data_IF_783841105654
#
_entry.id   IF_783841105654
#
_cell.length_a   1.000
_cell.length_b   1.000
_cell.length_c   1.000
_cell.angle_alpha   90.00
_cell.angle_beta   90.00
_cell.angle_gamma   90.00
#
_symmetry.space_group_name_H-M   'P 1'
#
loop_
_entity.id
_entity.type
_entity.pdbx_description
1 polymer ?
#
# COMPACT_ATOMS: atom_id res chain seq x y z
N UNK A 1 -16.76 33.78 -7.82
CA UNK A 1 -17.27 32.69 -7.14
C UNK A 1 -18.32 31.49 -7.57
N UNK A 2 -17.71 30.17 -7.46
CA UNK A 2 -18.68 28.87 -8.07
C UNK A 2 -20.32 29.01 -7.22
N UNK A 3 -20.93 29.33 -7.53
CA UNK A 3 -21.86 29.79 -6.88
C UNK A 3 -22.98 28.17 -6.32
N UNK A 4 -23.55 28.29 -4.79
CA UNK A 4 -23.74 26.86 -4.51
C UNK A 4 -24.43 26.09 -5.17
N UNK A 5 -25.51 26.56 -5.88
CA UNK A 5 -25.97 25.69 -7.14
C UNK A 5 -25.16 24.94 -8.20
N UNK A 6 -24.18 25.87 -8.61
CA UNK A 6 -22.96 25.06 -9.62
C UNK A 6 -22.38 23.77 -8.87
N UNK A 7 -21.93 24.18 -7.54
CA UNK A 7 -21.02 23.16 -7.03
C UNK A 7 -22.18 21.70 -6.44
N UNK A 8 -23.31 22.12 -6.60
CA UNK A 8 -24.41 20.75 -6.20
C UNK A 8 -24.63 20.14 -7.51
N UNK A 9 -24.79 21.26 -8.44
CA UNK A 9 -25.29 20.44 -9.84
C UNK A 9 -23.87 19.15 -10.53
N UNK A 10 -22.88 19.82 -10.03
CA UNK A 10 -21.79 18.93 -10.28
C UNK A 10 -21.41 17.72 -9.33
N UNK A 11 -22.08 17.72 -8.16
CA UNK A 11 -21.91 16.62 -7.02
C UNK A 11 -23.04 15.48 -7.77
N UNK A 12 -24.27 16.56 -7.91
CA UNK A 12 -25.45 15.51 -8.49
C UNK A 12 -25.02 14.58 -9.92
N UNK A 13 -24.19 15.39 -11.01
CA UNK A 13 -23.89 14.88 -12.37
C UNK A 13 -22.57 13.55 -11.58
N UNK A 14 -21.67 13.56 -10.38
CA UNK A 14 -20.68 13.03 -10.45
C UNK A 14 -21.90 11.62 -9.74
N UNK A 15 -22.77 11.90 -8.88
CA UNK A 15 -23.37 11.23 -8.17
C UNK A 15 -24.12 9.71 -8.99
N UNK A 16 -24.64 11.07 -10.06
CA UNK A 16 -25.64 10.39 -10.92
C UNK A 16 -24.76 9.05 -11.92
N UNK A 17 -23.49 9.58 -12.18
CA UNK A 17 -22.40 8.48 -12.77
C UNK A 17 -22.24 7.31 -12.14
N UNK A 18 -21.98 7.49 -10.59
CA UNK A 18 -21.40 6.56 -9.82
C UNK A 18 -22.74 5.68 -9.54
N UNK A 19 -24.28 6.20 -9.35
CA UNK A 19 -25.23 5.40 -9.18
C UNK A 19 -25.22 4.34 -10.71
N UNK A 20 -25.07 5.09 -11.41
CA UNK A 20 -24.97 3.73 -13.00
C UNK A 20 -23.81 2.89 -13.26
N UNK A 21 -23.04 3.04 -12.45
CA UNK A 21 -21.69 2.61 -12.17
C UNK A 21 -21.81 1.30 -11.64
N UNK A 22 -22.35 1.52 -9.64
CA UNK A 22 -22.91 0.62 -8.89
C UNK A 22 -23.87 -0.54 -9.41
N UNK A 23 -24.60 0.27 -10.22
CA UNK A 23 -25.98 -0.76 -10.94
C UNK A 23 -25.58 -1.40 -12.18
N UNK A 24 -24.72 -0.65 -13.05
CA UNK A 24 -24.25 -2.25 -13.91
C UNK A 24 -23.21 -2.65 -13.95
N UNK A 25 -21.98 -2.68 -12.74
CA UNK A 25 -20.96 -3.45 -12.60
C UNK A 25 -20.72 -3.99 -11.50
N UNK A 26 -21.88 -4.56 -10.77
CA UNK A 26 -22.04 -5.40 -9.54
C UNK A 26 -21.50 -6.24 -9.52
N UNK A 27 -21.18 -6.88 -10.79
CA UNK A 27 -19.96 -8.20 -10.71
C UNK A 27 -18.72 -7.72 -10.30
N UNK A 28 -18.37 -6.74 -10.99
CA UNK A 28 -17.00 -5.68 -10.40
C UNK A 28 -16.68 -5.84 -9.43
N UNK A 29 -17.47 -5.48 -8.16
CA UNK A 29 -17.67 -5.32 -6.49
C UNK A 29 -17.09 -7.00 -5.71
N UNK A 30 -15.69 -6.86 -5.98
CA UNK A 30 -14.98 -7.81 -4.91
C UNK A 30 -15.50 -8.02 -3.49
N UNK A 31 -16.15 -9.19 -3.22
CA UNK A 31 -16.15 -9.54 -1.98
C UNK A 31 -15.36 -10.39 -0.89
N UNK A 32 -14.95 -9.83 0.10
CA UNK A 32 -14.32 -10.43 0.88
C UNK A 32 -14.61 -11.47 1.52
N UNK A 33 -13.82 -12.35 2.06
CA UNK A 33 -13.99 -13.82 2.59
C UNK A 33 -14.45 -13.09 3.66
N UNK A 34 -15.59 -14.22 4.46
CA UNK A 34 -16.00 -14.06 5.61
C UNK A 34 -16.77 -12.46 5.71
N UNK A 35 -17.62 -12.28 4.97
CA UNK A 35 -18.42 -10.95 4.80
C UNK A 35 -18.82 -10.48 6.12
N UNK A 36 -19.74 -11.51 6.56
CA UNK A 36 -20.59 -11.40 8.25
C UNK A 36 -19.37 -10.75 9.30
N UNK A 37 -17.91 -11.33 8.92
CA UNK A 37 -17.10 -11.10 10.29
C UNK A 37 -16.24 -9.64 9.48
N UNK A 38 -16.69 -8.50 8.49
CA UNK A 38 -15.92 -7.17 7.96
C UNK A 38 -17.26 -6.74 8.78
N UNK A 39 -16.01 -5.54 9.01
CA UNK A 39 -16.95 -4.53 9.06
C UNK A 39 -16.52 -3.44 7.98
N UNK A 40 -17.73 -3.04 7.48
CA UNK A 40 -17.95 -2.07 6.39
C UNK A 40 -17.99 -0.79 6.59
N UNK A 41 -17.88 0.24 5.67
CA UNK A 41 -18.12 1.51 6.04
C UNK A 41 -17.99 2.91 4.74
N UNK A 42 -18.49 3.25 4.53
CA UNK A 42 -18.68 4.24 3.17
C UNK A 42 -18.80 5.62 3.23
N UNK A 43 -18.05 6.67 2.51
CA UNK A 43 -18.07 7.90 2.63
C UNK A 43 -19.20 8.38 1.60
N UNK A 44 -20.25 9.62 2.29
CA UNK A 44 -21.57 9.84 1.25
C UNK A 44 -21.00 11.32 0.55
N UNK A 45 -21.66 11.17 -0.75
CA UNK A 45 -20.99 12.84 -1.46
C UNK A 45 -21.53 13.83 -0.80
N UNK A 46 -20.89 14.89 0.10
CA UNK A 46 -21.23 16.30 0.55
C UNK A 46 -21.43 15.75 2.25
N UNK A 47 -21.18 14.75 3.40
CA UNK A 47 -20.89 14.18 4.37
C UNK A 47 -20.00 13.34 4.40
N UNK A 48 -20.14 13.13 5.80
CA UNK A 48 -19.09 12.38 6.98
C UNK A 48 -18.97 10.77 6.15
N UNK A 49 -18.21 10.25 6.89
CA UNK A 49 -17.88 8.22 6.44
C UNK A 49 -18.93 8.02 7.59
N UNK A 50 -19.84 6.93 7.27
CA UNK A 50 -20.44 6.12 7.81
C UNK A 50 -19.77 4.83 7.98
N UNK A 51 -19.60 4.19 9.33
CA UNK A 51 -18.50 3.19 9.71
C UNK A 51 -19.59 1.93 10.64
N UNK A 52 -18.83 1.12 11.08
CA UNK A 52 -19.38 0.19 12.00
C UNK A 52 -20.71 -0.54 10.93
N UNK A 53 -20.49 -0.84 10.01
CA UNK A 53 -22.04 -1.69 9.28
C UNK A 53 -21.12 -2.85 9.24
N UNK A 54 -22.24 -3.87 9.08
CA UNK A 54 -22.24 -5.01 8.75
C UNK A 54 -23.32 -5.72 7.49
N UNK A 55 -22.61 -6.93 6.45
CA UNK A 55 -23.85 -7.51 5.99
C UNK A 55 -23.47 -8.89 5.64
N UNK A 56 -24.80 -9.76 6.08
CA UNK A 56 -24.56 -10.81 5.82
C UNK A 56 -24.09 -11.51 4.57
N UNK A 57 -25.00 -11.05 3.83
CA UNK A 57 -24.63 -11.53 2.12
C UNK A 57 -24.36 -10.37 1.22
N UNK A 58 -23.85 -10.70 0.17
CA UNK A 58 -23.38 -9.95 -1.25
C UNK A 58 -23.97 -8.85 -1.44
N UNK A 59 -25.66 -9.81 -1.31
CA UNK A 59 -27.05 -9.28 -1.72
C UNK A 59 -27.02 -7.72 -1.16
N UNK A 60 -27.06 -7.93 0.15
CA UNK A 60 -27.56 -6.70 1.14
C UNK A 60 -26.12 -5.72 0.82
N UNK A 61 -25.10 -6.03 0.73
CA UNK A 61 -24.12 -5.32 0.53
C UNK A 61 -24.40 -4.39 -0.85
N UNK A 62 -24.29 -5.06 -2.32
CA UNK A 62 -24.48 -4.41 -3.13
C UNK A 62 -26.00 -3.61 -2.94
N UNK A 63 -27.21 -4.63 -2.70
CA UNK A 63 -28.36 -2.92 -2.27
C UNK A 63 -27.91 -1.70 -1.71
N UNK A 64 -26.96 -2.07 -1.10
CA UNK A 64 -26.57 -0.84 0.05
C UNK A 64 -26.11 0.01 -0.55
N UNK A 65 -25.03 -0.79 -1.86
CA UNK A 65 -24.19 0.36 -2.60
C UNK A 65 -25.06 1.24 -3.91
N UNK A 66 -26.17 0.59 -4.10
CA UNK A 66 -27.09 0.85 -5.17
C UNK A 66 -27.56 1.93 -4.51
N UNK A 67 -28.98 1.76 -3.36
CA UNK A 67 -29.52 3.06 -2.85
C UNK A 67 -28.51 3.90 -2.21
N UNK A 68 -27.86 3.66 -1.68
CA UNK A 68 -27.04 4.83 -0.38
C UNK A 68 -25.49 5.65 -1.43
N UNK A 69 -25.59 4.81 -3.14
CA UNK A 69 -24.48 5.81 -4.04
C UNK A 69 -23.25 6.22 -3.01
N UNK A 70 -22.61 5.57 -2.39
CA UNK A 70 -21.43 5.82 -1.56
C UNK A 70 -20.50 6.24 -2.76
N UNK A 71 -19.59 7.62 -2.14
CA UNK A 71 -18.47 8.41 -2.68
C UNK A 71 -17.53 7.60 -2.82
N UNK A 72 -16.88 6.86 -2.00
CA UNK A 72 -15.89 5.81 -0.96
C UNK A 72 -16.48 4.79 -0.79
N UNK A 73 -16.11 3.68 -1.10
CA UNK A 73 -16.69 2.29 0.15
C UNK A 73 -15.28 1.60 0.38
N UNK A 74 -15.44 1.31 1.91
CA UNK A 74 -14.64 0.58 2.89
C UNK A 74 -14.93 -0.97 2.88
N UNK A 75 -13.90 -1.83 3.58
CA UNK A 75 -14.05 -2.89 4.36
C UNK A 75 -12.77 -2.96 5.03
N UNK A 76 -12.94 -3.97 6.33
CA UNK A 76 -11.41 -4.24 7.25
C UNK A 76 -10.94 -5.15 7.11
N UNK A 77 -9.76 -4.73 7.09
CA UNK A 77 -8.41 -6.24 7.13
C UNK A 77 -8.75 -7.24 8.41
N UNK A 78 -9.56 -6.60 8.82
CA UNK A 78 -9.69 -7.74 10.22
C UNK A 78 -11.30 -8.23 9.97
N UNK A 79 -11.31 -9.27 10.95
CA UNK A 79 -12.00 -10.35 11.19
C UNK A 79 -12.96 -9.80 12.08
N UNK A 80 -14.08 -9.64 12.45
CA UNK A 80 -14.71 -9.62 14.25
C UNK A 80 -15.58 -10.45 14.25
N UNK A 81 -15.91 -10.65 15.94
CA UNK A 81 -17.60 -11.73 16.25
C UNK A 81 -18.79 -10.45 16.02
N UNK A 82 -18.32 -9.33 16.31
CA UNK A 82 -19.09 -8.41 16.50
C UNK A 82 -18.97 -6.84 15.37
N UNK A 83 -18.80 -6.91 14.06
CA UNK A 83 -18.20 -6.00 12.71
C UNK A 83 -19.02 -4.70 13.46
N UNK A 84 -20.72 -4.70 13.65
CA UNK A 84 -20.88 -3.58 13.87
C UNK A 84 -21.15 -2.52 15.11
N UNK A 85 -20.42 -3.38 16.13
CA UNK A 85 -20.49 -2.74 17.46
C UNK A 85 -19.00 -1.56 17.46
N UNK A 86 -18.87 -1.00 18.29
CA UNK A 86 -17.68 -0.09 18.93
C UNK A 86 -16.42 -1.03 18.73
N UNK A 87 -15.31 -0.30 18.47
CA UNK A 87 -14.21 -0.69 18.72
C UNK A 87 -13.98 -1.74 19.12
N UNK A 88 -13.74 -1.36 20.94
CA UNK A 88 -13.68 -2.23 22.02
C UNK A 88 -14.19 -3.34 22.13
N UNK A 89 -15.66 -3.45 21.46
CA UNK A 89 -16.60 -4.51 21.65
C UNK A 89 -16.65 -5.19 20.72
N UNK A 90 -15.97 -5.35 19.50
CA UNK A 90 -15.70 -5.83 18.03
C UNK A 90 -15.59 -7.41 18.64
N UNK A 91 -14.26 -7.45 19.12
CA UNK A 91 -13.98 -8.77 19.29
C UNK A 91 -12.99 -9.50 18.27
N UNK A 92 -11.77 -9.10 18.52
CA UNK A 92 -10.76 -9.41 17.17
C UNK A 92 -10.64 -10.65 16.96
N UNK A 93 -10.61 -11.15 15.83
CA UNK A 93 -10.52 -12.72 15.75
C UNK A 93 -8.96 -13.24 14.48
N UNK A 94 -8.56 -11.43 13.81
CA UNK A 94 -7.73 -11.65 13.18
C UNK A 94 -7.94 -10.96 12.16
N UNK A 95 -6.92 -10.66 10.95
CA UNK A 95 -6.31 -9.44 10.05
C UNK A 95 -6.05 -10.24 8.85
N UNK A 96 -6.50 -9.68 7.89
CA UNK A 96 -5.63 -9.95 7.01
C UNK A 96 -4.12 -9.78 6.52
N UNK A 97 -2.78 -9.71 6.14
CA UNK A 97 -1.84 -8.93 5.85
C UNK A 97 -1.53 -7.92 4.83
N UNK A 98 -1.91 -6.96 5.02
CA UNK A 98 -2.01 -6.04 3.62
C UNK A 98 -0.82 -5.31 3.67
N UNK A 99 -0.44 -4.87 2.86
CA UNK A 99 0.62 -3.97 2.00
C UNK A 99 0.32 -2.72 1.29
N UNK A 100 0.94 -1.45 1.72
CA UNK A 100 0.36 -0.19 0.87
C UNK A 100 1.91 0.40 -0.30
N UNK A 101 1.57 0.44 -1.25
CA UNK A 101 2.76 1.03 -1.95
C UNK A 101 1.90 2.36 -2.68
N UNK A 102 2.23 3.43 -1.90
CA UNK A 102 1.94 4.56 -2.53
C UNK A 102 2.69 5.24 -3.06
N UNK A 103 2.60 6.40 -4.35
CA UNK A 103 3.79 6.74 -5.39
C UNK A 103 4.19 8.27 -4.15
N UNK A 104 3.44 8.49 -3.27
CA UNK A 104 4.01 9.68 -2.86
C UNK A 104 5.29 9.30 -1.68
N UNK A 105 5.24 8.43 -1.51
CA UNK A 105 6.36 7.58 -0.70
C UNK A 105 7.81 7.00 -1.86
N UNK A 106 7.47 6.97 -2.79
CA UNK A 106 8.73 6.81 -3.70
C UNK A 106 9.35 8.07 -4.22
N UNK A 107 8.72 9.40 -3.99
CA UNK A 107 9.29 10.89 -4.02
C UNK A 107 9.53 10.91 -5.86
N UNK A 108 9.54 10.57 -6.08
CA UNK A 108 10.08 10.71 -7.99
C UNK A 108 10.07 12.23 -8.33
N UNK A 109 10.64 12.53 -9.38
CA UNK A 109 11.15 13.63 -10.11
C UNK A 109 9.91 14.11 -10.92
N UNK A 110 8.78 12.54 -10.72
CA UNK A 110 7.83 13.22 -12.26
C UNK A 110 6.49 14.27 -11.27
N UNK A 111 6.59 13.83 -10.00
CA UNK A 111 5.60 14.03 -8.71
C UNK A 111 5.22 15.91 -9.40
N UNK A 112 6.25 16.69 -9.52
CA UNK A 112 6.15 17.60 -9.70
C UNK A 112 4.91 18.50 -10.90
N UNK A 113 5.28 17.49 -11.94
CA UNK A 113 5.28 17.11 -13.17
C UNK A 113 3.10 17.13 -13.40
N UNK A 114 2.74 16.08 -12.53
CA UNK A 114 1.76 15.69 -12.76
C UNK A 114 0.71 15.88 -11.08
N UNK A 115 1.34 16.74 -10.51
CA UNK A 115 0.70 17.54 -9.36
C UNK A 115 0.46 18.96 -9.37
N UNK A 116 -0.82 19.53 -8.77
CA UNK A 116 -1.49 20.75 -9.13
C UNK A 116 -2.44 20.87 -7.43
N UNK A 117 -2.63 22.25 -7.56
CA UNK A 117 -3.32 22.48 -6.79
C UNK A 117 -4.79 23.07 -7.35
N UNK A 118 -5.96 23.08 -6.59
CA UNK A 118 -6.94 23.61 -6.64
C UNK A 118 -7.83 24.54 -5.94
N UNK A 119 -7.71 25.61 -5.81
CA UNK A 119 -8.91 26.48 -5.50
C UNK A 119 -10.18 25.79 -4.84
N UNK A 120 -10.91 25.35 -3.35
CA UNK A 120 -11.87 25.10 -3.17
C UNK A 120 -12.73 25.55 -3.57
N UNK A 121 -12.70 27.12 -3.68
CA UNK A 121 -13.71 28.54 -3.04
C UNK A 121 -13.93 28.63 -4.59
N UNK A 122 -12.94 28.66 -5.93
CA UNK A 122 -13.38 29.47 -7.25
C UNK A 122 -12.82 28.24 -8.10
N UNK A 123 -12.52 26.88 -7.43
CA UNK A 123 -12.57 25.63 -8.55
C UNK A 123 -10.77 26.18 -9.58
N UNK A 124 -10.47 27.14 -9.53
CA UNK A 124 -9.11 27.90 -10.54
C UNK A 124 -7.83 26.29 -10.20
N UNK A 125 -7.27 26.00 -11.00
CA UNK A 125 -6.12 25.28 -10.91
C UNK A 125 -5.24 26.14 -10.31
N UNK A 126 -4.26 25.86 -10.22
CA UNK A 126 -2.81 26.59 -9.21
C UNK A 126 -1.52 26.10 -9.41
N UNK A 127 -0.40 26.27 -9.24
CA UNK A 127 0.21 25.65 -9.11
C UNK A 127 0.68 25.03 -7.32
N UNK A 128 1.32 23.69 -7.83
CA UNK A 128 1.61 23.05 -6.93
C UNK A 128 1.73 23.37 -5.55
N UNK A 129 2.53 24.46 -5.34
CA UNK A 129 2.65 25.12 -3.74
C UNK A 129 2.47 26.05 -3.70
N UNK A 130 1.33 26.88 -3.84
CA UNK A 130 0.22 28.03 -4.48
C UNK A 130 -0.50 27.54 -2.63
N UNK A 131 0.29 28.65 -2.18
CA UNK A 131 -0.61 29.29 -0.64
C UNK A 131 -1.66 29.77 -0.03
N UNK A 132 -1.96 30.66 -1.64
CA UNK A 132 -3.15 31.29 -1.61
C UNK A 132 -3.24 31.26 -3.01
N UNK A 133 -5.31 31.53 -3.10
CA UNK A 133 -5.60 31.84 -4.84
C UNK A 133 -5.53 33.11 -4.85
N UNK A 134 -4.36 33.34 -6.15
CA UNK A 134 -4.40 34.59 -6.50
C UNK A 134 -5.57 35.24 -7.00
N UNK A 135 -6.96 34.68 -7.81
CA UNK A 135 -7.97 35.17 -7.56
C UNK A 135 -8.85 35.38 -6.77
N UNK A 136 -8.89 34.61 -5.65
CA UNK A 136 -10.05 34.95 -4.52
C UNK A 136 -9.27 35.16 -2.72
N UNK A 137 -8.36 35.47 -2.83
CA UNK A 137 -7.32 35.36 -1.82
C UNK A 137 -7.40 34.36 -0.81
N UNK A 138 -7.93 33.02 -1.20
CA UNK A 138 -8.67 31.89 -0.04
C UNK A 138 -7.23 31.17 -0.37
N UNK A 139 -7.16 30.62 1.50
CA UNK A 139 -5.99 29.72 1.84
C UNK A 139 -6.64 27.81 1.81
N UNK A 140 -7.91 28.11 1.59
CA UNK A 140 -8.51 26.74 1.13
C UNK A 140 -7.95 26.22 -0.31
N UNK A 141 -6.82 25.41 0.05
CA UNK A 141 -6.37 24.89 -1.13
C UNK A 141 -6.32 23.18 -1.18
N UNK A 142 -6.43 22.64 -1.83
CA UNK A 142 -6.27 21.28 -2.33
C UNK A 142 -5.46 20.65 -3.44
N UNK A 143 -4.35 20.39 -3.01
CA UNK A 143 -3.32 19.21 -3.68
C UNK A 143 -4.12 17.48 -4.15
N UNK A 144 -4.01 17.83 -5.16
CA UNK A 144 -4.15 16.77 -6.15
C UNK A 144 -3.13 16.11 -7.32
N UNK A 145 -3.03 14.79 -7.26
CA UNK A 145 -2.01 14.12 -8.61
C UNK A 145 -2.66 13.28 -9.11
N UNK A 146 -2.51 12.99 -10.19
CA UNK A 146 -3.04 11.90 -11.11
C UNK A 146 -1.65 11.12 -11.53
N UNK A 147 -1.85 9.44 -11.32
CA UNK A 147 -0.53 9.03 -11.56
C UNK A 147 -0.30 9.02 -13.14
N UNK A 148 1.03 9.01 -13.19
CA UNK A 148 1.64 9.22 -14.70
C UNK A 148 2.26 7.99 -14.70
N UNK A 149 2.79 7.88 -15.91
CA UNK A 149 3.38 6.45 -16.64
C UNK A 149 4.85 6.33 -15.90
N UNK A 150 5.42 7.24 -15.03
CA UNK A 150 6.77 7.21 -14.26
C UNK A 150 6.32 7.03 -13.25
N UNK A 151 5.46 7.16 -12.62
CA UNK A 151 4.88 6.66 -11.42
C UNK A 151 4.61 5.43 -11.43
N UNK A 152 3.84 4.47 -12.40
CA UNK A 152 3.38 3.07 -12.35
C UNK A 152 4.43 2.58 -12.20
N UNK A 153 5.25 3.17 -13.13
CA UNK A 153 6.51 2.05 -13.28
C UNK A 153 7.28 1.72 -12.53
N UNK A 154 7.14 3.06 -11.74
CA UNK A 154 7.99 2.61 -10.21
C UNK A 154 7.32 2.39 -8.98
N UNK A 155 5.82 2.01 -9.01
CA UNK A 155 5.65 1.56 -8.36
C UNK A 155 5.47 0.39 -8.44
N UNK A 156 5.46 -0.16 -9.95
CA UNK A 156 5.56 -1.56 -10.36
C UNK A 156 6.55 -2.36 -9.84
N UNK A 157 7.98 -1.78 -10.02
CA UNK A 157 9.33 -1.96 -9.25
C UNK A 157 9.14 -1.90 -7.79
N UNK A 158 8.41 -1.34 -7.39
CA UNK A 158 8.72 -1.40 -6.11
C UNK A 158 7.60 -3.10 -5.38
N UNK A 159 6.34 -3.16 -6.41
CA UNK A 159 5.50 -4.30 -6.23
C UNK A 159 6.66 -5.37 -6.30
N UNK A 160 7.35 -5.52 -7.46
CA UNK A 160 8.28 -6.81 -8.17
C UNK A 160 9.26 -6.93 -6.67
N UNK A 161 9.89 -6.08 -5.98
CA UNK A 161 10.99 -6.53 -4.43
C UNK A 161 9.64 -6.77 -3.63
N UNK A 162 8.44 -6.07 -3.21
CA UNK A 162 7.98 -6.89 -2.34
C UNK A 162 7.51 -7.89 -2.31
N UNK A 163 6.66 -8.16 -4.37
CA UNK A 163 6.62 -10.05 -4.31
C UNK A 163 7.59 -11.14 -4.02
N UNK A 164 8.69 -10.72 -4.31
CA UNK A 164 10.38 -11.39 -4.61
C UNK A 164 10.54 -11.67 -3.21
N UNK A 165 10.67 -10.63 -2.61
CA UNK A 165 10.38 -10.60 -0.69
C UNK A 165 9.45 -11.63 0.04
N UNK A 166 8.49 -11.52 -0.26
CA UNK A 166 6.83 -12.56 0.09
C UNK A 166 7.30 -13.95 -0.50
N UNK A 167 7.78 -13.99 -1.77
CA UNK A 167 7.61 -15.34 -2.14
C UNK A 167 9.59 -15.86 -1.64
N UNK A 168 10.45 -15.37 -1.44
CA UNK A 168 11.62 -15.84 -1.40
C UNK A 168 11.96 -16.35 -0.15
N UNK A 169 11.40 -14.82 0.69
CA UNK A 169 11.98 -15.33 2.10
C UNK A 169 11.04 -15.69 3.35
N UNK A 170 10.08 -15.67 3.02
CA UNK A 170 8.48 -15.90 3.63
C UNK A 170 8.33 -17.36 3.16
N UNK A 171 8.36 -17.71 1.99
CA UNK A 171 7.48 -18.92 1.16
C UNK A 171 6.09 -18.77 1.13
N UNK A 172 5.82 -17.46 0.70
CA UNK A 172 4.47 -17.55 0.36
C UNK A 172 4.11 -18.04 -1.07
N UNK A 173 3.14 -18.88 -1.38
CA UNK A 173 2.86 -19.30 -2.68
C UNK A 173 2.07 -17.58 -3.55
N UNK A 174 2.67 -17.68 -4.72
CA UNK A 174 2.49 -16.64 -5.34
C UNK A 174 0.56 -16.45 -5.50
N UNK A 175 0.11 -17.46 -5.79
CA UNK A 175 -1.43 -17.50 -5.66
C UNK A 175 -2.31 -17.03 -5.00
N UNK A 176 -1.19 -16.78 -3.58
CA UNK A 176 -1.99 -16.08 -2.21
C UNK A 176 -1.44 -14.96 -2.33
N UNK A 177 -1.23 -14.42 -3.56
CA UNK A 177 -0.46 -12.70 -3.35
C UNK A 177 -1.81 -12.31 -4.70
N UNK A 178 -2.58 -11.13 -3.91
CA UNK A 178 -3.20 -10.61 -4.68
C UNK A 178 -2.94 -9.22 -5.03
N UNK A 179 -2.65 -8.66 -5.87
CA UNK A 179 -2.22 -7.36 -6.24
C UNK A 179 -3.76 -6.45 -7.11
N UNK A 180 -3.86 -5.24 -6.09
CA UNK A 180 -5.16 -4.15 -6.36
C UNK A 180 -4.22 -3.27 -6.48
N UNK A 181 -4.24 -2.12 -7.41
CA UNK A 181 -4.47 -0.80 -8.13
C UNK A 181 -5.81 -0.60 -6.91
N UNK A 182 -4.82 0.95 -6.30
CA UNK A 182 -5.74 1.35 -5.37
C UNK A 182 -7.05 2.08 -5.68
N UNK A 183 -6.86 2.46 -6.51
CA UNK A 183 -8.20 3.64 -7.36
C UNK A 183 -7.90 4.66 -7.54
N UNK A 184 -6.34 5.44 -6.91
CA UNK A 184 -6.09 6.64 -7.05
C UNK A 184 -4.18 6.55 -7.18
N UNK A 185 -3.39 6.88 -6.85
CA UNK A 185 -1.39 6.63 -6.84
C UNK A 185 -1.17 5.16 -6.56
N UNK A 186 -1.67 4.27 -6.05
CA UNK A 186 -0.78 3.29 -5.48
C UNK A 186 -1.99 1.82 -5.90
N UNK A 187 -0.89 0.85 -5.34
CA UNK A 187 -1.45 -0.47 -5.31
C UNK A 187 -1.20 -1.40 -3.75
N UNK A 188 -2.14 -2.07 -3.55
CA UNK A 188 -2.42 -2.83 -2.05
C UNK A 188 -2.00 -4.14 -2.52
N UNK A 189 -1.34 -4.62 -1.97
CA UNK A 189 -0.83 -6.41 -1.91
C UNK A 189 -1.51 -6.76 -0.84
N UNK A 190 -2.40 -7.75 -0.92
CA UNK A 190 -2.86 -8.74 0.12
C UNK A 190 -2.68 -10.16 -0.28
N UNK A 191 -2.30 -10.66 1.18
CA UNK A 191 -1.86 -11.53 1.66
C UNK A 191 -3.22 -12.68 1.88
N UNK A 192 -3.11 -13.76 1.15
CA UNK A 192 -4.86 -14.57 1.49
C UNK A 192 -4.20 -15.77 2.68
N UNK A 193 -2.67 -15.79 2.65
CA UNK A 193 -2.39 -16.81 3.82
C UNK A 193 -2.62 -17.19 5.40
N UNK A 194 -3.68 -18.08 6.16
CA UNK A 194 -4.00 -17.61 7.06
C UNK A 194 -3.19 -17.76 8.47
N UNK A 195 -2.01 -18.37 7.92
CA UNK A 195 -0.70 -18.50 8.97
C UNK A 195 -0.48 -16.80 9.89
N UNK A 196 -0.69 -15.60 8.60
CA UNK A 196 -0.71 -14.03 8.91
C UNK A 196 -1.63 -13.39 9.91
N UNK A 197 -2.78 -14.29 9.33
CA UNK A 197 -3.99 -13.83 10.25
C UNK A 197 -3.76 -12.96 11.89
N UNK A 198 -3.38 -13.93 12.42
CA UNK A 198 -2.99 -13.66 13.92
C UNK A 198 -1.90 -12.56 14.28
N UNK A 199 -1.38 -12.49 13.56
CA UNK A 199 0.23 -11.86 14.03
C UNK A 199 -1.10 -10.64 14.15
N UNK A 200 -0.53 -9.71 15.25
CA UNK A 200 -0.61 -8.58 15.97
C UNK A 200 0.22 -7.36 15.73
N UNK A 201 -0.19 -6.55 15.88
CA UNK A 201 0.74 -5.12 15.25
C UNK A 201 2.17 -5.00 15.27
N UNK A 202 3.03 -5.40 16.54
CA UNK A 202 3.94 -5.57 17.11
C UNK A 202 4.84 -7.00 16.05
N UNK A 203 4.35 -8.14 15.91
CA UNK A 203 4.67 -9.20 14.20
C UNK A 203 4.58 -8.71 13.52
N UNK A 204 3.66 -7.49 13.08
CA UNK A 204 3.46 -7.01 11.64
C UNK A 204 4.54 -6.14 11.71
N UNK A 205 4.77 -5.02 12.73
CA UNK A 205 6.19 -4.25 12.45
C UNK A 205 7.33 -4.91 12.22
N UNK A 206 7.37 -6.56 12.45
CA UNK A 206 8.94 -6.95 12.43
C UNK A 206 8.58 -7.37 10.96
N UNK A 207 7.68 -7.83 10.65
CA UNK A 207 7.96 -8.01 9.57
C UNK A 207 8.09 -6.99 8.14
N UNK A 208 6.75 -5.58 8.75
CA UNK A 208 7.43 -4.67 7.82
C UNK A 208 9.02 -4.32 8.18
N UNK A 209 9.33 -4.06 9.21
CA UNK A 209 11.36 -3.68 9.62
C UNK A 209 12.13 -4.68 8.41
N UNK A 210 11.66 -6.12 8.32
CA UNK A 210 12.41 -7.15 7.14
C UNK A 210 11.57 -7.01 5.72
N UNK A 211 10.91 -6.20 5.59
CA UNK A 211 10.68 -6.18 4.32
C UNK A 211 11.06 -4.44 3.79
N UNK A 212 11.21 -3.64 4.52
CA UNK A 212 12.04 -2.86 4.03
C UNK A 212 13.56 -2.95 3.87
N UNK A 213 13.79 -3.86 4.65
CA UNK A 213 15.29 -3.90 5.07
C UNK A 213 15.65 -3.02 6.41
N UNK A 214 15.20 -2.42 6.93
CA UNK A 214 15.44 -1.22 8.25
C UNK A 214 15.90 -2.33 9.30
N UNK A 215 16.73 -1.88 9.85
CA UNK A 215 17.15 -2.62 11.52
C UNK A 215 18.31 -3.46 11.10
N UNK A 216 18.69 -4.02 10.11
CA UNK A 216 18.92 -5.13 9.85
C UNK A 216 20.40 -5.60 10.43
N UNK A 217 20.73 -5.66 11.72
CA UNK A 217 21.82 -6.59 12.42
C UNK A 217 22.87 -7.37 11.97
N UNK A 218 23.98 -6.93 11.63
CA UNK A 218 25.19 -7.69 11.19
C UNK A 218 25.26 -9.58 11.68
N UNK A 219 24.72 -9.39 13.02
CA UNK A 219 24.67 -10.93 13.10
C UNK A 219 23.36 -11.75 12.72
N UNK A 220 22.66 -10.82 12.14
CA UNK A 220 21.28 -11.82 11.41
C UNK A 220 21.75 -12.15 9.98
N UNK A 221 22.83 -11.20 9.63
CA UNK A 221 23.36 -11.87 8.27
C UNK A 221 24.53 -12.93 8.61
N UNK A 222 25.09 -13.00 9.69
CA UNK A 222 25.78 -13.79 10.00
C UNK A 222 27.45 -13.75 10.17
N UNK A 223 27.40 -11.94 10.46
CA UNK A 223 28.63 -11.42 10.40
C UNK A 223 28.70 -11.21 11.94
N UNK A 224 29.71 -11.31 12.70
CA UNK A 224 29.90 -10.91 14.46
C UNK A 224 31.18 -10.49 14.45
N UNK A 225 31.31 -9.62 15.48
CA UNK A 225 32.05 -8.99 16.43
C UNK A 225 32.60 -9.78 17.49
N UNK A 226 33.70 -10.77 17.86
CA UNK A 226 34.38 -11.27 19.08
C UNK A 226 34.93 -9.87 19.63
N UNK A 227 34.85 -9.92 21.08
CA UNK A 227 35.03 -9.47 22.26
C UNK A 227 36.44 -8.90 21.97
N UNK A 228 36.93 -9.79 21.24
CA UNK A 228 39.19 -9.19 20.83
C UNK A 228 38.91 -8.39 19.20
N UNK A 229 37.50 -8.00 19.11
CA UNK A 229 38.00 -6.78 17.95
C UNK A 229 38.08 -7.98 16.45
N UNK A 230 37.77 -9.13 16.82
CA UNK A 230 38.22 -10.04 15.76
C UNK A 230 36.68 -10.47 14.80
N UNK A 231 36.51 -10.91 13.66
CA UNK A 231 35.29 -11.02 13.13
C UNK A 231 35.44 -12.36 12.61
N UNK A 232 34.06 -12.87 13.19
CA UNK A 232 34.04 -14.01 12.46
C UNK A 232 32.66 -13.66 11.38
N UNK A 233 32.56 -14.62 10.42
CA UNK A 233 31.46 -14.64 9.68
C UNK A 233 30.80 -15.84 8.74
N UNK A 234 29.23 -16.33 9.17
CA UNK A 234 28.70 -17.45 8.48
C UNK A 234 27.82 -17.35 7.06
N UNK A 235 28.23 -16.06 6.82
CA UNK A 235 27.82 -15.41 5.41
C UNK A 235 27.58 -16.41 4.24
N UNK A 236 29.55 -17.15 4.38
CA UNK A 236 29.41 -17.45 3.18
C UNK A 236 30.21 -19.48 3.53
N UNK A 237 29.99 -19.52 4.78
CA UNK A 237 29.73 -20.99 5.02
C UNK A 237 28.08 -22.06 5.31
N UNK A 238 27.21 -21.32 4.57
CA UNK A 238 26.06 -22.34 4.75
C UNK A 238 25.87 -22.55 3.35
N UNK A 239 25.47 -24.05 3.18
CA UNK A 239 24.79 -24.34 1.95
C UNK A 239 23.42 -23.59 1.40
N UNK A 240 22.73 -23.47 2.68
CA UNK A 240 21.53 -22.97 2.49
C UNK A 240 21.66 -21.47 3.55
N UNK A 241 21.80 -20.80 2.58
CA UNK A 241 21.40 -19.10 2.97
C UNK A 241 20.64 -18.36 2.12
N UNK A 242 19.39 -18.26 3.40
CA UNK A 242 18.58 -17.23 2.53
C UNK A 242 18.54 -15.67 3.21
N UNK A 243 16.78 -15.41 2.84
CA UNK A 243 16.79 -13.91 3.12
C UNK A 243 17.59 -12.91 2.79
N UNK A 244 17.61 -12.21 4.04
CA UNK A 244 18.94 -11.07 4.09
C UNK A 244 20.33 -11.40 3.74
N UNK A 245 20.29 -12.35 4.28
CA UNK A 245 21.85 -12.84 4.31
C UNK A 245 22.50 -13.34 2.78
N UNK A 246 21.19 -14.30 2.18
CA UNK A 246 21.34 -13.97 0.52
C UNK A 246 21.56 -13.31 -0.02
N UNK A 247 21.03 -12.30 -0.10
CA UNK A 247 20.75 -11.14 -0.76
C UNK A 247 22.00 -10.22 -0.72
N UNK A 248 22.62 -9.73 0.84
CA UNK A 248 23.94 -9.19 0.56
C UNK A 248 25.00 -9.64 0.26
N UNK A 249 25.18 -11.39 0.28
CA UNK A 249 26.27 -11.93 0.05
C UNK A 249 25.96 -11.97 -1.42
N UNK A 250 24.95 -12.52 -2.19
CA UNK A 250 24.74 -11.90 -3.86
C UNK A 250 25.11 -10.25 -4.45
N UNK A 251 24.95 -9.55 -3.38
CA UNK A 251 25.18 -7.84 -3.87
C UNK A 251 26.55 -7.55 -3.34
N UNK A 252 27.44 -8.50 -2.96
CA UNK A 252 28.76 -8.00 -1.92
C UNK A 252 29.50 -9.27 -3.00
N UNK A 253 28.84 -10.24 -3.60
CA UNK A 253 29.60 -10.93 -4.44
C UNK A 253 30.60 -12.21 -3.72
N UNK A 254 29.81 -12.53 -2.33
CA UNK A 254 30.63 -13.18 -1.90
C UNK A 254 30.32 -14.86 -1.59
N UNK A 255 31.02 -15.76 -1.68
CA UNK A 255 30.83 -17.21 -2.24
C UNK A 255 31.41 -17.57 -0.57
N UNK A 256 31.26 -18.84 -0.55
CA UNK A 256 31.85 -19.91 0.49
C UNK A 256 33.67 -19.86 0.37
N UNK A 257 34.09 -19.17 -0.78
CA UNK A 257 35.27 -19.05 -1.37
C UNK A 257 36.11 -17.84 -0.97
N UNK A 258 35.09 -16.98 -0.56
CA UNK A 258 35.58 -15.34 -0.77
C UNK A 258 35.59 -14.67 1.07
N UNK A 259 36.29 -15.64 1.55
CA UNK A 259 36.15 -15.02 3.32
C UNK A 259 37.06 -14.23 3.41
N UNK A 260 38.15 -13.88 2.53
CA UNK A 260 39.09 -12.67 2.62
C UNK A 260 38.76 -11.55 2.36
N UNK A 261 37.84 -11.71 1.21
CA UNK A 261 37.32 -10.35 0.67
C UNK A 261 36.08 -10.09 1.89
N UNK A 262 35.76 -10.21 2.79
CA UNK A 262 34.90 -10.04 3.64
C UNK A 262 35.65 -8.82 4.42
N UNK A 263 36.70 -9.94 4.59
CA UNK A 263 37.77 -9.21 5.89
C UNK A 263 38.21 -8.20 4.78
N UNK A 264 38.49 -7.93 3.75
CA UNK A 264 39.18 -6.55 3.20
C UNK A 264 37.78 -5.62 2.79
N UNK A 265 36.59 -5.61 2.98
CA UNK A 265 35.66 -5.04 2.42
C UNK A 265 35.07 -4.42 3.95
N UNK A 266 35.12 -5.16 5.18
CA UNK A 266 34.62 -4.70 6.45
C UNK A 266 36.19 -3.37 6.57
N UNK A 267 37.37 -3.94 6.43
CA UNK A 267 38.46 -3.05 6.18
C UNK A 267 38.32 -1.76 5.56
N UNK A 268 38.04 -1.91 4.32
CA UNK A 268 37.89 -0.44 3.62
C UNK A 268 36.63 0.54 4.32
N UNK A 269 35.74 -0.36 4.66
CA UNK A 269 34.34 0.12 5.14
C UNK A 269 34.72 1.22 6.38
N UNK A 270 36.04 1.22 6.80
CA UNK A 270 36.13 1.86 7.99
C UNK A 270 36.28 1.14 9.39
N UNK A 271 36.46 -0.41 9.19
CA UNK A 271 35.58 -1.44 10.52
C UNK A 271 34.34 -2.04 10.31
N UNK A 272 33.99 -2.41 11.45
CA UNK A 272 32.68 -3.48 11.64
C UNK A 272 31.74 -2.20 11.68
N UNK A 273 31.99 -0.63 12.31
CA UNK A 273 30.40 0.02 12.57
C UNK A 273 30.29 1.02 10.74
N UNK A 274 31.45 1.07 10.12
CA UNK A 274 31.44 1.77 9.04
C UNK A 274 30.97 0.54 7.65
N UNK A 275 31.15 -0.81 8.17
CA UNK A 275 30.62 -1.77 7.35
C UNK A 275 29.26 -2.35 7.51
N UNK A 276 28.59 -2.12 8.36
CA UNK A 276 27.27 -1.93 9.06
C UNK A 276 26.46 -0.75 8.53
N UNK A 277 26.99 0.19 8.33
CA UNK A 277 25.80 1.63 7.63
C UNK A 277 26.26 1.43 6.32
N UNK A 278 26.89 0.39 5.90
CA UNK A 278 26.92 -0.33 3.99
C UNK A 278 26.02 -1.26 3.94
N UNK A 279 25.95 -1.94 5.08
CA UNK A 279 25.23 -3.28 4.79
C UNK A 279 23.58 -2.75 5.25
N UNK A 280 23.33 -1.71 5.86
CA UNK A 280 21.99 -0.96 6.02
C UNK A 280 21.38 0.12 4.75
N UNK A 281 22.15 0.16 4.03
CA UNK A 281 22.17 1.29 2.77
C UNK A 281 21.83 0.17 1.79
N UNK A 282 22.54 -0.71 1.50
CA UNK A 282 22.42 -2.25 0.75
C UNK A 282 20.97 -2.27 1.07
N UNK A 283 20.81 -2.98 2.23
CA UNK A 283 19.08 -3.32 2.35
C UNK A 283 18.07 -2.33 2.05
N UNK A 284 18.08 -1.28 2.91
CA UNK A 284 16.80 -0.27 2.82
C UNK A 284 17.19 -0.13 0.62
N UNK A 285 18.09 -0.38 0.14
CA UNK A 285 17.76 -0.05 -1.34
C UNK A 285 17.70 -0.74 -2.12
N UNK A 286 17.42 -2.50 -1.50
CA UNK A 286 16.92 -3.73 -2.20
C UNK A 286 15.56 -3.86 -1.45
N UNK A 287 15.30 -3.43 -0.25
CA UNK A 287 13.85 -3.12 0.65
C UNK A 287 12.64 -2.67 -0.44
N UNK A 288 11.55 -3.09 0.36
CA UNK A 288 10.40 -2.37 -0.77
C UNK A 288 9.90 -0.99 0.19
N UNK A 289 9.62 -0.17 -0.44
CA UNK A 289 8.98 0.87 -0.05
C UNK A 289 7.55 0.91 0.27
N UNK A 290 7.33 0.54 1.38
CA UNK A 290 5.63 0.28 1.52
C UNK A 290 5.41 1.34 2.64
N UNK A 291 3.92 1.83 3.44
CA UNK A 291 3.33 2.83 4.22
C UNK A 291 3.61 1.64 5.38
N UNK A 292 4.25 1.83 6.33
CA UNK A 292 4.50 1.10 7.47
C UNK A 292 3.31 0.55 8.12
N UNK A 293 2.61 1.71 8.66
CA UNK A 293 1.41 2.24 9.19
C UNK A 293 0.43 1.28 8.91
N UNK A 294 -0.05 1.00 7.36
CA UNK A 294 -1.12 0.77 6.50
C UNK A 294 -0.96 -0.82 7.30
N UNK A 295 0.55 -1.48 6.97
CA UNK A 295 0.32 -3.41 7.50
C UNK A 295 0.54 -3.46 9.08
N UNK A 296 1.15 -2.53 9.86
CA UNK A 296 0.88 -2.77 11.31
C UNK A 296 -0.48 -2.44 12.06
N UNK A 297 -1.36 -1.67 11.12
CA UNK A 297 -2.78 -1.47 12.06
C UNK A 297 -3.12 -2.60 11.49
N UNK A 298 -4.03 -3.61 12.77
CA UNK A 298 -4.77 -4.51 12.72
C UNK A 298 -6.22 -4.60 12.45
N UNK A 299 -6.67 -3.19 12.38
CA UNK A 299 -7.79 -2.56 12.29
C UNK A 299 -8.22 -1.45 11.48
N UNK A 300 -7.50 -1.73 9.86
CA UNK A 300 -7.85 -0.61 9.25
C UNK A 300 -8.81 -0.85 8.29
N UNK A 301 -9.36 -0.29 7.68
CA UNK A 301 -10.14 0.07 6.55
C UNK A 301 -9.61 -0.10 5.28
N UNK A 302 -9.70 -0.70 4.22
CA UNK A 302 -9.28 -0.69 2.81
C UNK A 302 -10.48 -0.59 1.88
N UNK A 303 -10.08 0.42 1.23
CA UNK A 303 -11.17 0.56 -0.10
C UNK A 303 -11.55 -0.85 -0.17
N UNK A 304 -13.04 -1.06 -0.75
CA UNK A 304 -13.35 -2.19 -1.34
C UNK A 304 -13.28 -2.40 -2.63
N UNK A 305 -12.76 -3.65 -3.19
CA UNK A 305 -12.46 -4.14 -4.44
C UNK A 305 -13.48 -3.60 -5.15
N UNK A 306 -13.35 -3.43 -6.64
CA UNK A 306 -14.27 -2.78 -7.60
C UNK A 306 -15.26 -2.02 -7.46
N UNK A 307 -15.11 -1.05 -6.49
CA UNK A 307 -15.59 0.24 -6.16
C UNK A 307 -14.38 1.55 -6.40
N UNK A 308 -15.32 2.55 -6.68
CA UNK A 308 -14.80 3.99 -7.41
C UNK A 308 -14.18 4.63 -5.99
N UNK A 309 -13.23 5.31 -6.52
CA UNK A 309 -12.24 6.49 -5.60
C UNK A 309 -12.94 7.95 -5.96
N UNK A 310 -13.68 8.58 -5.22
CA UNK A 310 -14.11 9.90 -5.42
C UNK A 310 -13.17 10.96 -5.66
N UNK A 311 -11.76 10.68 -5.81
CA UNK A 311 -10.38 11.57 -5.83
C UNK A 311 -10.16 11.45 -7.29
N UNK A 312 -9.99 10.76 -7.81
CA UNK A 312 -9.87 10.33 -8.95
C UNK A 312 -10.53 9.53 -10.50
N UNK A 313 -11.65 9.46 -9.76
CA UNK A 313 -13.07 8.79 -10.49
C UNK A 313 -12.64 7.29 -10.95
N UNK A 314 -11.39 6.30 -10.39
CA UNK A 314 -10.73 5.26 -10.81
C UNK A 314 -11.35 4.20 -9.89
N UNK A 315 -11.82 3.36 -10.53
CA UNK A 315 -12.41 1.72 -9.65
C UNK A 315 -10.75 1.64 -8.92
N UNK A 316 -10.86 0.75 -7.74
CA UNK A 316 -9.70 -0.42 -7.08
C UNK A 316 -10.22 -1.60 -7.67
N UNK A 317 -9.10 -1.76 -8.62
CA UNK A 317 -9.24 -3.04 -9.49
C UNK A 317 -7.85 -3.96 -9.19
N UNK A 318 -8.39 -5.53 -9.51
CA UNK A 318 -7.66 -6.71 -8.95
C UNK A 318 -6.12 -6.41 -10.29
N UNK A 319 -5.19 -6.11 -10.05
CA UNK A 319 -4.12 -6.50 -11.38
C UNK A 319 -3.72 -7.91 -11.33
N UNK A 320 -4.50 -8.33 -12.44
CA UNK A 320 -3.82 -9.85 -12.87
C UNK A 320 -2.51 -10.19 -13.31
N UNK A 321 -2.16 -9.46 -14.37
CA UNK A 321 -1.37 -9.06 -14.77
C UNK A 321 0.02 -7.83 -15.22
N UNK A 322 0.84 -7.58 -13.92
CA UNK A 322 1.47 -6.55 -13.17
C UNK A 322 1.86 -5.77 -14.68
N UNK A 323 2.39 -6.13 -15.57
CA UNK A 323 3.68 -5.75 -16.76
C UNK A 323 2.44 -5.00 -17.47
N UNK A 324 1.37 -5.59 -18.16
CA UNK A 324 0.44 -4.87 -19.08
C UNK A 324 -0.69 -4.25 -18.52
N UNK A 325 -0.82 -4.00 -16.86
CA UNK A 325 -1.99 -3.07 -16.53
C UNK A 325 -1.67 -1.62 -16.35
N UNK A 326 -2.28 -1.26 -17.46
CA UNK A 326 -2.42 1.06 -17.43
C UNK A 326 -3.91 0.94 -16.63
N UNK A 327 -3.45 1.61 -14.81
CA UNK A 327 -4.34 2.28 -14.27
C UNK A 327 -5.37 3.29 -15.28
N UNK A 328 -5.27 4.23 -15.99
CA UNK A 328 -5.80 5.17 -16.44
C UNK A 328 -6.70 4.36 -17.47
N UNK A 329 -6.61 3.29 -18.29
CA UNK A 329 -7.17 2.31 -19.04
C UNK A 329 -7.82 1.44 -18.54
N UNK A 330 -7.30 0.76 -17.34
CA UNK A 330 -7.90 -1.07 -16.92
C UNK A 330 -9.09 -0.24 -15.92
N UNK A 331 -8.78 0.72 -14.90
CA UNK A 331 -9.66 1.34 -13.68
C UNK A 331 -10.26 2.38 -13.65
N UNK A 332 -10.20 2.98 -15.48
CA UNK A 332 -11.38 4.01 -15.81
C UNK A 332 -12.83 3.66 -16.49
N UNK A 333 -13.52 2.99 -15.44
CA UNK A 333 -14.77 2.48 -15.26
C UNK A 333 -16.16 3.37 -15.84
N UNK A 334 -15.95 4.50 -15.67
CA UNK A 334 -16.90 5.85 -15.59
C UNK A 334 -16.85 6.75 -17.01
N UNK A 335 -18.45 5.92 -17.66
CA UNK A 335 -18.44 6.38 -18.65
C UNK A 335 -17.81 5.23 -20.63
N UNK A 336 -18.78 5.11 -21.23
CA UNK A 336 -18.74 5.53 -22.27
C UNK A 336 -20.22 6.01 -22.63
#
# INVERSE_FOLDING_TARGET
MISSKSLEKSIDLVRSAFKEYYFKNTDLIDIPECIQEREFGYMQFGSGMIRHLSFKTRGELLATLIREVPSDVYSSNAYYTYPSYPIQEKTWKGADLIFDIDAKDLHLPCEITHSYSICLNCGRVLEINSESCASCNTKTIRKTSLPCSKCIYGLKNELKRLVSLLIDDFGIEEKNIIIYFSGNNGFHVHILDNIFRLLDSQARSEVVGYVMGNDLLLESIGVRKASNGAYSTRLSKSRLIYGWRKRIADRLKIDHKSLDRLGNLIKRSGGYDGFKLEVLHMANEMGAKIDPQVTSDVHRVFRLGGTLNSKSGLAKMKCVNLESFEPLTDACLLGD
#
